data_IF_028509248661
#
_entry.id   IF_028509248661
#
_cell.length_a   1.000
_cell.length_b   1.000
_cell.length_c   1.000
_cell.angle_alpha   90.00
_cell.angle_beta   90.00
_cell.angle_gamma   90.00
#
_symmetry.space_group_name_H-M   'P 1'
#
loop_
_entity.id
_entity.type
_entity.pdbx_description
1 polymer ?
#
# COMPACT_ATOMS: atom_id res chain seq x y z
N UNK A 1 14.48 -0.77 -15.47
CA UNK A 1 14.63 -0.10 -14.56
C UNK A 1 13.05 -0.15 -13.67
N UNK A 2 13.34 -1.06 -12.51
CA UNK A 2 12.30 -1.46 -11.96
C UNK A 2 12.23 -0.45 -10.48
N UNK A 3 10.91 0.41 -9.93
CA UNK A 3 11.11 0.60 -8.89
C UNK A 3 10.43 -0.68 -8.05
N UNK A 4 11.27 -0.24 -6.45
CA UNK A 4 11.58 -1.64 -5.66
C UNK A 4 11.06 -0.88 -4.14
N UNK A 5 10.07 -1.43 -3.30
CA UNK A 5 9.32 -1.48 -2.36
C UNK A 5 10.42 -0.64 -1.06
N UNK A 6 11.73 -0.81 -1.35
CA UNK A 6 12.17 -0.43 -0.49
C UNK A 6 12.91 0.73 -0.76
N UNK A 7 13.15 1.88 -2.28
CA UNK A 7 13.45 2.98 -2.68
C UNK A 7 11.97 3.68 -2.35
N UNK A 8 10.70 3.22 -2.96
CA UNK A 8 9.33 3.94 -2.50
C UNK A 8 9.38 4.09 -0.66
N UNK A 9 9.87 3.58 0.22
CA UNK A 9 10.03 3.52 1.27
C UNK A 9 10.59 4.73 1.87
N UNK A 10 12.17 4.65 1.45
CA UNK A 10 13.11 5.82 1.64
C UNK A 10 12.79 6.84 1.00
N UNK A 11 12.05 6.80 -0.19
CA UNK A 11 11.95 7.94 -1.11
C UNK A 11 10.85 8.90 0.17
N UNK A 12 9.81 7.67 1.13
CA UNK A 12 8.60 8.53 1.92
C UNK A 12 9.60 8.97 2.99
N UNK A 13 10.19 7.95 3.31
CA UNK A 13 11.57 8.93 4.98
C UNK A 13 11.96 10.22 5.04
N UNK A 14 12.38 10.08 3.56
CA UNK A 14 13.21 11.39 3.74
C UNK A 14 12.36 12.88 3.03
N UNK A 15 11.10 12.55 2.96
CA UNK A 15 10.18 14.12 2.57
C UNK A 15 9.36 13.87 3.29
N UNK A 16 8.78 13.11 4.38
CA UNK A 16 7.57 12.79 5.41
C UNK A 16 8.18 12.57 6.87
N UNK A 17 7.18 13.21 7.46
CA UNK A 17 7.35 12.96 9.06
C UNK A 17 7.14 11.76 9.34
N UNK A 18 8.10 11.15 10.50
CA UNK A 18 7.59 9.48 10.87
C UNK A 18 6.49 9.00 11.25
N UNK A 19 5.29 9.74 11.45
CA UNK A 19 4.15 9.35 11.75
C UNK A 19 3.25 9.00 9.93
N UNK A 20 3.68 9.20 9.04
CA UNK A 20 3.69 8.82 8.04
C UNK A 20 4.34 7.88 6.99
N UNK A 21 4.91 7.21 7.29
CA UNK A 21 5.67 6.15 7.53
C UNK A 21 5.42 5.12 7.08
N UNK A 22 5.48 4.50 5.58
CA UNK A 22 5.36 3.16 4.98
C UNK A 22 4.94 1.88 5.78
N UNK A 23 4.86 1.77 7.13
CA UNK A 23 5.57 0.81 7.95
C UNK A 23 4.66 -0.84 7.74
N UNK A 24 3.69 -0.84 7.28
CA UNK A 24 2.76 -2.18 6.66
C UNK A 24 3.48 -2.60 4.93
N UNK A 25 4.75 -2.08 4.68
CA UNK A 25 5.22 -2.28 3.40
C UNK A 25 4.60 -1.22 2.19
N UNK A 26 4.64 -1.86 0.98
CA UNK A 26 4.35 -1.10 -0.56
C UNK A 26 4.20 -2.55 -1.29
N UNK A 27 2.88 -2.95 -1.99
CA UNK A 27 2.25 -3.76 -2.36
C UNK A 27 1.77 -3.03 -3.99
N UNK A 28 2.20 -3.36 -5.30
CA UNK A 28 1.89 -2.84 -6.56
C UNK A 28 1.08 -3.35 -6.95
N UNK A 29 -0.36 -2.78 -7.83
CA UNK A 29 -1.21 -3.62 -8.03
C UNK A 29 -1.53 -3.28 -9.61
N UNK A 30 -2.23 -3.91 -10.26
CA UNK A 30 -2.33 -3.58 -11.81
C UNK A 30 -3.22 -2.42 -12.00
N UNK A 31 -4.33 -2.32 -10.96
CA UNK A 31 -5.11 -1.23 -11.11
C UNK A 31 -6.10 -0.64 -9.47
N UNK A 32 -6.45 0.24 -9.05
CA UNK A 32 -6.64 0.66 -7.69
C UNK A 32 -8.22 0.77 -8.30
N UNK A 33 -8.49 -0.29 -7.88
CA UNK A 33 -10.20 -0.46 -7.25
C UNK A 33 -11.04 0.23 -6.64
N UNK A 34 -11.86 0.90 -7.64
CA UNK A 34 -12.97 1.99 -6.94
C UNK A 34 -14.33 1.72 -6.79
N UNK A 35 -15.06 2.68 -5.93
CA UNK A 35 -16.40 2.34 -6.00
C UNK A 35 -17.03 2.67 -7.54
N UNK A 36 -18.60 2.44 -6.66
CA UNK A 36 -19.82 2.68 -8.16
C UNK A 36 -19.40 4.63 -8.24
N UNK A 37 -19.21 5.53 -7.57
CA UNK A 37 -18.94 6.45 -7.61
C UNK A 37 -17.22 7.03 -7.94
N UNK A 38 -16.21 6.33 -8.21
CA UNK A 38 -15.17 6.31 -8.38
C UNK A 38 -14.05 7.19 -7.42
N UNK A 39 -14.51 6.64 -6.26
CA UNK A 39 -13.60 7.09 -4.96
C UNK A 39 -12.58 5.65 -4.90
N UNK A 40 -11.46 5.37 -4.14
CA UNK A 40 -11.23 4.38 -3.76
C UNK A 40 -11.67 3.40 -2.82
N UNK A 41 -11.56 2.48 -3.31
CA UNK A 41 -12.39 1.43 -2.02
C UNK A 41 -11.58 0.70 -0.96
N UNK A 42 -11.19 1.72 0.03
CA UNK A 42 -10.91 1.53 1.56
C UNK A 42 -11.49 0.01 1.76
N UNK A 43 -11.94 -0.61 1.62
CA UNK A 43 -12.75 -1.82 2.07
C UNK A 43 -12.57 -2.92 1.78
N UNK A 44 -11.87 -3.16 0.34
CA UNK A 44 -11.44 -4.09 -0.75
C UNK A 44 -9.49 -3.86 -0.18
N UNK A 45 -9.47 -2.70 -0.01
CA UNK A 45 -7.83 -2.96 0.61
C UNK A 45 -7.49 -3.46 2.19
N UNK A 46 -8.15 -2.75 2.56
CA UNK A 46 -7.94 -3.27 4.32
C UNK A 46 -8.40 -4.87 4.07
N UNK A 47 -9.25 -5.30 3.32
CA UNK A 47 -9.44 -6.97 3.21
C UNK A 47 -8.03 -7.55 2.32
N UNK A 48 -7.87 -7.04 1.61
CA UNK A 48 -6.13 -7.69 0.80
C UNK A 48 -5.48 -7.85 1.63
N UNK A 49 -5.10 -6.14 2.34
CA UNK A 49 -3.69 -6.86 3.55
C UNK A 49 -4.34 -7.55 4.63
N UNK A 50 -5.44 -7.77 5.15
CA UNK A 50 -5.70 -8.54 6.16
C UNK A 50 -5.48 -9.86 5.53
N UNK A 51 -6.45 -10.62 4.64
CA UNK A 51 -5.91 -11.80 3.93
C UNK A 51 -4.50 -12.15 3.48
N UNK A 52 -3.48 -11.29 3.21
CA UNK A 52 -2.30 -11.55 2.62
C UNK A 52 -1.51 -11.64 4.27
N UNK A 53 -2.15 -11.09 5.28
CA UNK A 53 -1.16 -10.88 6.56
C UNK A 53 -1.70 -12.30 7.41
N UNK A 54 -3.00 -12.79 6.94
CA UNK A 54 -3.90 -13.96 8.14
C UNK A 54 -3.22 -15.19 7.44
N UNK A 55 -3.24 -15.39 5.67
CA UNK A 55 -2.89 -16.23 5.15
C UNK A 55 -1.50 -17.56 5.39
N UNK A 56 -0.02 -15.95 5.10
CA UNK A 56 1.33 -16.19 5.56
C UNK A 56 1.66 -16.69 6.58
N UNK A 57 0.46 -16.85 7.47
CA UNK A 57 0.80 -17.39 9.06
C UNK A 57 0.44 -18.84 8.84
#
# INVERSE_FOLDING_TARGET
>A
MSVTEEELKQYVADNLNEAKQLRAGVVFVDHIPRTTIRKVDRRYFKQLIANELIKSQ
#
